data_IF_653912276233
#
_entry.id   IF_653912276233
#
_cell.length_a   1.000
_cell.length_b   1.000
_cell.length_c   1.000
_cell.angle_alpha   90.00
_cell.angle_beta   90.00
_cell.angle_gamma   90.00
#
_symmetry.space_group_name_H-M   'P 1'
#
loop_
_entity.id
_entity.type
_entity.pdbx_description
1 polymer ?
#
# COMPACT_ATOMS: atom_id res chain seq x y z
N UNK A 1 -1.22 -1.71 21.56
CA UNK A 1 -0.48 -2.30 20.04
C UNK A 1 -0.71 -1.59 18.93
N UNK A 2 -1.22 -0.42 18.49
CA UNK A 2 -1.81 0.73 16.98
C UNK A 2 0.01 0.86 17.03
N UNK A 3 0.58 1.63 17.73
CA UNK A 3 1.90 2.44 17.47
C UNK A 3 3.27 1.20 16.63
N UNK A 4 3.39 -0.47 16.56
CA UNK A 4 3.80 -0.83 16.10
C UNK A 4 3.28 -1.38 14.68
N UNK A 5 2.04 -1.53 15.01
CA UNK A 5 1.28 -1.64 13.25
C UNK A 5 1.65 -0.27 12.33
N UNK A 6 1.38 1.04 12.76
CA UNK A 6 1.47 2.26 12.31
C UNK A 6 3.18 2.07 11.97
N UNK A 7 4.39 2.07 12.75
CA UNK A 7 5.89 1.88 12.15
C UNK A 7 6.08 0.89 11.08
N UNK A 8 5.24 -0.04 10.88
CA UNK A 8 5.77 -1.15 10.00
C UNK A 8 4.77 -0.20 8.61
N UNK A 9 3.72 0.13 8.53
CA UNK A 9 3.43 0.89 7.14
C UNK A 9 4.19 1.59 7.19
N UNK A 10 4.72 2.98 7.58
CA UNK A 10 5.36 4.01 7.87
C UNK A 10 6.88 3.44 7.13
N UNK A 11 7.27 2.52 7.45
CA UNK A 11 8.17 2.15 7.30
C UNK A 11 8.49 1.85 5.20
N UNK A 12 7.03 0.72 5.32
CA UNK A 12 6.91 -0.04 3.80
C UNK A 12 6.82 1.24 2.68
N UNK A 13 6.08 2.44 3.32
CA UNK A 13 5.35 3.06 2.29
C UNK A 13 6.35 4.35 2.47
N UNK A 14 6.94 4.73 3.44
CA UNK A 14 7.91 6.00 3.22
C UNK A 14 9.09 5.60 2.74
N UNK A 15 9.89 4.77 2.85
CA UNK A 15 10.67 4.40 1.41
C UNK A 15 10.05 4.66 -0.08
N UNK A 16 9.11 4.51 -0.34
CA UNK A 16 8.62 4.19 -1.73
C UNK A 16 8.16 5.72 -1.82
N UNK A 17 8.14 6.31 -1.34
CA UNK A 17 7.33 7.73 -1.71
C UNK A 17 8.44 8.56 -1.56
N UNK A 18 9.67 7.88 -0.29
CA UNK A 18 11.10 9.01 -0.91
C UNK A 18 11.66 8.55 -2.12
N UNK A 19 11.62 7.57 -2.42
CA UNK A 19 12.30 7.52 -4.45
C UNK A 19 11.16 8.17 -4.94
N UNK A 20 10.03 8.19 -5.13
CA UNK A 20 9.10 8.74 -5.92
C UNK A 20 10.05 10.44 -5.61
N UNK A 21 10.02 10.70 -4.54
CA UNK A 21 10.51 12.43 -4.88
C UNK A 21 11.76 12.58 -5.67
N UNK A 22 12.72 11.77 -4.68
CA UNK A 22 14.12 11.85 -5.23
C UNK A 22 13.98 11.88 -6.56
N UNK A 23 13.38 10.87 -6.97
CA UNK A 23 13.32 10.46 -9.01
C UNK A 23 12.68 11.96 -9.77
N UNK A 24 11.51 12.40 -9.21
CA UNK A 24 10.97 13.11 -10.38
C UNK A 24 9.84 14.00 -9.52
N UNK A 25 10.70 14.32 -8.14
CA UNK A 25 9.67 15.67 -7.53
C UNK A 25 8.29 14.70 -7.10
N UNK A 26 7.44 15.73 -6.84
CA UNK A 26 5.70 15.43 -6.47
C UNK A 26 5.21 14.59 -7.56
N UNK A 27 5.92 14.40 -8.88
CA UNK A 27 5.11 13.57 -9.70
C UNK A 27 5.17 12.51 -9.69
N UNK A 28 7.14 12.11 -9.18
CA UNK A 28 7.21 10.40 -8.86
C UNK A 28 6.46 10.17 -8.05
N UNK A 29 5.96 11.26 -6.67
CA UNK A 29 5.36 10.60 -5.28
C UNK A 29 3.55 10.39 -6.20
N UNK A 30 3.45 11.00 -6.79
CA UNK A 30 2.21 11.12 -7.30
C UNK A 30 2.13 10.14 -8.01
N UNK A 31 2.63 9.07 -8.44
CA UNK A 31 2.86 8.27 -9.72
C UNK A 31 3.11 7.03 -8.18
N UNK A 32 3.91 6.86 -7.78
CA UNK A 32 4.26 5.74 -6.69
C UNK A 32 2.75 5.95 -5.90
N UNK A 33 2.00 6.51 -5.60
CA UNK A 33 1.09 6.40 -4.95
C UNK A 33 -0.52 5.68 -5.67
N UNK A 34 -0.52 6.07 -6.81
CA UNK A 34 -0.82 5.58 -7.55
C UNK A 34 -0.39 4.05 -8.07
N UNK A 35 0.27 3.75 -8.56
CA UNK A 35 1.06 2.43 -8.42
C UNK A 35 0.75 1.53 -7.36
N UNK A 36 0.71 2.00 -6.31
CA UNK A 36 0.62 1.07 -4.93
C UNK A 36 -1.25 1.39 -4.77
N UNK A 37 -1.61 2.02 -5.31
CA UNK A 37 -3.34 1.73 -5.47
C UNK A 37 -4.08 0.86 -6.52
N UNK A 38 -3.33 0.94 -7.30
CA UNK A 38 -3.63 0.03 -8.61
C UNK A 38 -3.86 -1.47 -8.37
N UNK A 39 -2.16 -1.92 -7.70
CA UNK A 39 -1.73 -3.14 -7.02
C UNK A 39 -2.61 -3.59 -5.76
N UNK A 40 -2.99 -2.61 -4.73
CA UNK A 40 -4.17 -2.83 -4.32
C UNK A 40 -5.41 -3.29 -4.81
N UNK A 41 -5.96 -2.50 -5.68
CA UNK A 41 -7.19 -2.95 -6.09
C UNK A 41 -7.42 -3.78 -6.93
N UNK A 42 -5.68 -4.74 -7.60
CA UNK A 42 -5.85 -5.60 -8.95
C UNK A 42 -5.80 -6.50 -7.62
N UNK A 43 -5.36 -6.58 -6.41
CA UNK A 43 -4.85 -7.62 -5.11
C UNK A 43 -6.57 -8.11 -4.69
N UNK A 44 -7.35 -7.05 -4.64
CA UNK A 44 -8.38 -6.98 -4.12
C UNK A 44 -9.46 -7.59 -5.35
N UNK A 45 -9.34 -7.28 -6.54
CA UNK A 45 -10.47 -8.00 -7.55
C UNK A 45 -9.92 -9.60 -7.46
N UNK A 46 -8.53 -9.79 -7.75
CA UNK A 46 -8.51 -11.26 -7.34
C UNK A 46 -8.35 -11.81 -6.48
N UNK A 47 -8.86 -11.34 -5.30
CA UNK A 47 -8.79 -11.99 -3.87
C UNK A 47 -10.23 -12.02 -3.20
N UNK A 48 -11.01 -11.68 -4.49
CA UNK A 48 -12.98 -11.49 -4.39
C UNK A 48 -12.93 -10.90 -3.30
N UNK A 49 -12.41 -9.41 -2.99
CA UNK A 49 -12.79 -8.59 -2.20
C UNK A 49 -13.14 -7.31 -2.69
N UNK A 50 -14.47 -6.78 -3.01
CA UNK A 50 -14.95 -5.59 -4.26
C UNK A 50 -14.41 -4.22 -2.86
N UNK A 51 -14.28 -4.61 -1.38
CA UNK A 51 -14.38 -3.37 -0.52
C UNK A 51 -13.19 -3.73 0.37
N UNK A 52 -12.12 -2.89 1.27
CA UNK A 52 -11.60 -2.64 2.41
C UNK A 52 -11.84 -3.41 3.43
N UNK A 53 -13.55 -3.36 3.73
CA UNK A 53 -14.12 -4.57 4.44
C UNK A 53 -14.17 -5.90 4.33
N UNK A 54 -14.23 -6.38 2.67
CA UNK A 54 -13.61 -7.54 2.70
C UNK A 54 -12.53 -8.06 2.84
N UNK A 55 -11.43 -7.34 3.30
CA UNK A 55 -10.18 -7.81 3.48
C UNK A 55 -9.48 -8.36 4.63
N UNK A 56 -9.80 -9.07 5.37
CA UNK A 56 -9.61 -9.80 6.95
C UNK A 56 -8.75 -10.72 6.95
N UNK A 57 -7.72 -10.64 7.88
CA UNK A 57 -7.54 -12.39 8.46
C UNK A 57 -7.06 -13.25 7.92
N UNK A 58 -8.70 -13.94 7.41
CA UNK A 58 -8.52 -15.56 6.69
C UNK A 58 -8.36 -15.48 5.06
N UNK A 59 -7.66 -14.63 4.73
CA UNK A 59 -6.91 -14.24 3.79
C UNK A 59 -5.93 -14.67 3.77
N UNK A 60 -4.82 -14.82 5.27
CA UNK A 60 -3.88 -14.55 5.24
C UNK A 60 -3.25 -16.64 5.51
N UNK A 61 -2.63 -16.96 5.34
CA UNK A 61 -1.99 -18.49 5.75
C UNK A 61 -0.53 -17.84 6.10
N UNK A 62 -0.23 -18.40 7.10
CA UNK A 62 1.11 -18.16 7.95
C UNK A 62 1.82 -19.47 8.56
#
# INVERSE_FOLDING_TARGET
>A
MPMVTVRRVLYKVGRAVMCGLTTKGEYGVKTVIEMLKDELEFTMALSGCPTLNGVTANHIRT
#
